data_IF_938621780892
#
_entry.id   IF_938621780892
#
_cell.length_a   1.000
_cell.length_b   1.000
_cell.length_c   1.000
_cell.angle_alpha   90.00
_cell.angle_beta   90.00
_cell.angle_gamma   90.00
#
_symmetry.space_group_name_H-M   'P 1'
#
loop_
_entity.id
_entity.type
_entity.pdbx_description
1 polymer ?
#
# COMPACT_ATOMS: atom_id res chain seq x y z
N UNK A 1 13.57 59.79 16.02
CA UNK A 1 11.86 59.61 15.62
C UNK A 1 11.80 58.40 13.89
N UNK A 2 12.36 56.93 13.95
CA UNK A 2 12.14 56.48 12.62
C UNK A 2 12.59 54.98 13.19
N UNK A 3 11.41 54.49 14.20
CA UNK A 3 10.94 53.11 14.56
C UNK A 3 10.29 52.25 13.56
N UNK A 4 9.19 53.45 12.66
CA UNK A 4 7.98 52.63 12.78
C UNK A 4 8.14 52.69 10.88
N UNK A 5 9.06 52.76 10.58
CA UNK A 5 9.25 52.29 8.80
C UNK A 5 9.70 50.77 8.53
N UNK A 6 10.51 50.42 9.73
CA UNK A 6 11.16 49.06 9.54
C UNK A 6 10.37 48.07 9.96
N UNK A 7 9.22 47.99 10.57
CA UNK A 7 8.04 47.12 11.17
C UNK A 7 7.16 47.20 9.71
N UNK A 8 7.10 48.18 9.19
CA UNK A 8 5.98 48.38 7.99
C UNK A 8 6.40 47.29 6.68
N UNK A 9 7.89 47.60 6.66
CA UNK A 9 8.37 46.72 5.38
C UNK A 9 8.38 45.03 5.46
N UNK A 10 8.51 44.55 6.57
CA UNK A 10 8.38 42.97 7.43
C UNK A 10 6.85 42.81 7.20
N UNK A 11 5.78 43.55 7.51
CA UNK A 11 4.70 42.63 7.40
C UNK A 11 3.92 43.22 5.97
N UNK A 12 4.56 43.75 4.79
CA UNK A 12 4.49 43.62 3.60
C UNK A 12 4.23 42.25 2.84
N UNK A 13 5.80 42.08 3.17
CA UNK A 13 6.26 40.81 2.69
C UNK A 13 5.70 39.53 3.05
N UNK A 14 4.79 39.22 4.50
CA UNK A 14 4.64 37.91 4.91
C UNK A 14 3.47 37.81 4.62
N UNK A 15 2.62 38.75 3.79
CA UNK A 15 1.28 38.61 2.70
C UNK A 15 1.33 38.32 1.26
N UNK A 16 2.59 38.91 0.78
CA UNK A 16 2.98 38.33 -0.67
C UNK A 16 3.08 36.28 -0.57
N UNK A 17 3.10 35.73 0.55
CA UNK A 17 3.85 34.47 0.36
C UNK A 17 2.56 33.02 0.66
N UNK A 18 1.27 34.06 0.82
CA UNK A 18 0.05 32.80 0.56
C UNK A 18 -0.52 33.16 -0.86
N UNK A 19 0.09 33.59 -2.26
CA UNK A 19 -0.27 33.16 -3.50
C UNK A 19 0.18 31.61 -4.07
N UNK A 20 1.21 31.21 -3.03
CA UNK A 20 1.31 29.63 -3.45
C UNK A 20 -0.05 28.74 -3.96
N UNK A 21 -1.28 28.97 -4.60
CA UNK A 21 -2.06 28.09 -5.07
C UNK A 21 -1.68 26.93 -5.32
N UNK A 22 -1.54 25.82 -4.78
CA UNK A 22 -1.19 24.61 -4.60
C UNK A 22 -2.55 24.50 -6.00
N UNK A 23 -1.99 24.23 -7.24
CA UNK A 23 -3.19 23.42 -8.38
C UNK A 23 -3.12 22.35 -7.88
N UNK A 24 -3.88 21.94 -7.78
CA UNK A 24 -4.52 20.33 -7.48
C UNK A 24 -4.74 20.22 -8.61
N UNK A 25 -3.05 18.95 -8.36
CA UNK A 25 -3.32 17.82 -9.44
C UNK A 25 -4.04 17.06 -9.87
N UNK A 26 -4.54 17.20 -11.00
CA UNK A 26 -5.79 16.81 -11.38
C UNK A 26 -5.27 15.60 -12.10
N UNK A 27 -5.02 14.30 -11.17
CA UNK A 27 -5.09 12.82 -11.59
C UNK A 27 -6.04 12.83 -12.87
N UNK A 28 -5.63 12.25 -13.91
CA UNK A 28 -5.93 12.17 -15.04
C UNK A 28 -6.67 11.14 -14.45
N UNK A 29 -8.37 11.10 -14.80
CA UNK A 29 -9.32 10.26 -14.78
C UNK A 29 -8.87 8.99 -15.02
N UNK A 30 -8.69 8.19 -14.05
CA UNK A 30 -7.84 7.05 -14.10
C UNK A 30 -8.98 6.29 -15.48
N UNK A 31 -8.75 5.80 -16.31
CA UNK A 31 -10.32 5.53 -17.54
C UNK A 31 -9.80 4.15 -17.02
N UNK A 32 -11.50 4.41 -16.45
CA UNK A 32 -12.25 3.02 -16.10
C UNK A 32 -11.98 1.70 -16.85
N UNK A 33 -11.18 1.78 -18.29
CA UNK A 33 -11.15 1.14 -19.02
C UNK A 33 -9.87 0.25 -18.92
N UNK A 34 -8.74 0.90 -18.41
CA UNK A 34 -7.23 0.77 -17.64
C UNK A 34 -7.64 -0.08 -16.45
N UNK A 35 -8.24 0.26 -15.56
CA UNK A 35 -8.69 -0.93 -14.39
C UNK A 35 -8.79 -2.05 -14.86
N UNK A 36 -7.91 -2.74 -14.84
CA UNK A 36 -7.69 -4.59 -15.50
C UNK A 36 -7.92 -4.71 -14.80
N UNK A 37 -9.63 -5.86 -14.57
CA UNK A 37 -9.39 -6.89 -13.33
C UNK A 37 -8.12 -7.79 -13.62
N UNK A 38 -7.35 -7.64 -12.82
CA UNK A 38 -6.35 -8.84 -12.88
C UNK A 38 -6.60 -10.07 -12.47
N UNK A 39 -5.78 -11.24 -13.19
CA UNK A 39 -6.18 -12.59 -12.96
C UNK A 39 -6.30 -12.95 -11.60
N UNK A 40 -7.25 -14.20 -11.30
CA UNK A 40 -7.19 -14.42 -9.63
C UNK A 40 -5.74 -15.16 -9.22
N UNK A 41 -5.31 -14.83 -7.94
CA UNK A 41 -4.22 -15.63 -7.69
C UNK A 41 -4.49 -16.29 -7.02
N UNK A 42 -4.35 -17.55 -7.15
CA UNK A 42 -4.22 -19.08 -7.06
C UNK A 42 -3.23 -19.53 -5.82
N UNK A 43 -3.57 -20.65 -5.27
CA UNK A 43 -2.67 -21.26 -4.39
C UNK A 43 -1.15 -21.45 -4.68
N UNK A 44 -1.62 -22.18 -6.38
CA UNK A 44 -0.57 -22.36 -7.23
C UNK A 44 0.68 -21.47 -7.64
N UNK A 45 0.27 -20.16 -7.35
CA UNK A 45 0.98 -18.92 -8.14
C UNK A 45 1.81 -19.23 -6.86
N UNK A 46 1.92 -19.86 -5.59
CA UNK A 46 3.01 -19.69 -4.05
C UNK A 46 3.75 -21.13 -4.55
N UNK A 47 3.14 -21.76 -5.34
CA UNK A 47 3.29 -23.27 -5.06
C UNK A 47 5.52 -23.25 -5.58
N UNK A 48 5.96 -22.10 -5.81
CA UNK A 48 7.12 -21.98 -5.48
C UNK A 48 8.29 -21.93 -4.25
N UNK A 49 7.20 -21.02 -3.64
CA UNK A 49 7.52 -21.07 -2.28
C UNK A 49 7.06 -21.51 -0.63
N UNK A 50 6.09 -22.24 -1.14
CA UNK A 50 5.37 -22.85 -0.10
C UNK A 50 5.91 -23.95 0.53
N UNK A 51 7.19 -24.63 -0.05
CA UNK A 51 8.00 -25.65 0.73
C UNK A 51 8.82 -25.34 1.65
N UNK A 52 9.40 -23.53 1.75
CA UNK A 52 10.57 -23.30 2.80
C UNK A 52 9.30 -21.90 3.37
N UNK A 53 8.36 -21.53 2.67
CA UNK A 53 7.68 -20.56 4.12
C UNK A 53 6.68 -20.16 3.01
N UNK A 54 5.36 -20.61 3.84
CA UNK A 54 3.80 -20.79 3.72
C UNK A 54 3.52 -18.99 3.19
N UNK A 55 2.68 -18.82 2.18
CA UNK A 55 2.25 -17.44 1.88
C UNK A 55 1.26 -17.77 1.71
N UNK A 56 0.16 -16.49 2.51
CA UNK A 56 -1.35 -16.59 1.85
C UNK A 56 -1.66 -14.86 1.31
N UNK A 57 -1.15 -13.92 0.98
CA UNK A 57 -0.93 -12.63 0.84
C UNK A 57 0.32 -12.20 -0.19
N UNK A 58 -0.37 -11.51 -1.23
CA UNK A 58 0.65 -11.30 -2.00
C UNK A 58 0.60 -9.62 -2.03
N UNK A 59 1.59 -8.75 -2.24
CA UNK A 59 2.23 -7.78 -2.09
C UNK A 59 3.03 -7.33 -3.90
N UNK A 60 2.41 -6.11 -4.91
CA UNK A 60 3.18 -6.15 -5.84
C UNK A 60 3.55 -4.20 -5.56
N UNK A 61 4.90 -4.33 -5.03
CA UNK A 61 4.98 -3.18 -4.97
C UNK A 61 6.57 -2.44 -6.35
N UNK A 62 6.16 -1.71 -6.97
CA UNK A 62 6.80 -1.33 -8.29
C UNK A 62 6.65 -2.27 -9.38
N UNK A 63 7.99 -3.16 -9.91
CA UNK A 63 8.14 -4.19 -10.95
C UNK A 63 8.07 -5.69 -10.03
N UNK A 64 8.13 -5.53 -9.23
CA UNK A 64 8.75 -6.60 -7.58
C UNK A 64 7.48 -7.00 -7.14
N UNK A 65 7.18 -9.01 -6.76
CA UNK A 65 5.80 -9.13 -6.25
C UNK A 65 6.83 -9.65 -4.87
N UNK A 66 6.02 -9.40 -3.63
CA UNK A 66 6.58 -9.90 -2.32
C UNK A 66 5.12 -10.84 -1.92
N UNK A 67 5.70 -12.22 -1.39
CA UNK A 67 5.03 -12.78 -1.07
C UNK A 67 4.95 -12.29 1.14
N UNK A 68 4.29 -12.95 1.81
CA UNK A 68 4.03 -13.27 2.96
C UNK A 68 2.89 -13.72 3.57
N UNK A 69 2.97 -14.24 5.22
CA UNK A 69 1.80 -14.60 5.83
C UNK A 69 1.57 -14.02 6.97
N UNK A 70 -0.02 -13.86 6.69
CA UNK A 70 -0.73 -13.67 8.04
C UNK A 70 -1.42 -14.43 8.72
N UNK A 71 -1.10 -14.65 9.77
CA UNK A 71 -2.13 -15.72 10.57
C UNK A 71 -3.48 -15.46 10.55
N UNK A 72 -4.28 -16.46 10.11
CA UNK A 72 -6.02 -16.48 9.88
C UNK A 72 -6.73 -16.93 11.26
N UNK A 73 -6.14 -15.97 12.24
CA UNK A 73 -6.82 -16.22 13.74
C UNK A 73 -7.75 -14.78 14.10
N UNK A 74 -7.67 -14.18 13.23
CA UNK A 74 -8.59 -12.67 13.22
C UNK A 74 -7.97 -11.25 13.97
N UNK A 75 -6.56 -11.76 14.34
CA UNK A 75 -5.71 -10.66 14.90
C UNK A 75 -5.03 -9.54 13.85
N UNK A 76 -4.91 -8.61 14.52
CA UNK A 76 -4.59 -7.46 13.58
C UNK A 76 -2.52 -7.88 14.14
N UNK A 77 -1.50 -8.06 12.94
CA UNK A 77 -0.49 -8.01 13.09
C UNK A 77 0.28 -6.93 12.28
N UNK A 78 1.25 -6.37 13.41
CA UNK A 78 2.26 -5.77 12.53
C UNK A 78 3.57 -6.27 11.48
N UNK A 79 3.13 -5.72 10.08
CA UNK A 79 3.83 -5.94 8.89
C UNK A 79 5.72 -5.79 9.16
N UNK A 80 6.11 -4.46 10.29
CA UNK A 80 7.03 -4.90 10.59
C UNK A 80 7.72 -5.65 11.33
N UNK A 81 7.08 -6.47 11.91
CA UNK A 81 7.37 -7.66 12.74
C UNK A 81 7.41 -8.91 11.32
N UNK A 82 6.57 -9.02 10.31
CA UNK A 82 6.52 -9.74 9.12
C UNK A 82 7.52 -9.98 8.11
N UNK A 83 8.73 -10.45 7.84
CA UNK A 83 9.06 -10.88 6.88
C UNK A 83 8.63 -11.03 5.50
N UNK A 84 9.31 -10.25 4.42
CA UNK A 84 8.52 -9.55 3.21
C UNK A 84 9.09 -10.53 2.23
N UNK A 85 8.83 -11.94 1.27
CA UNK A 85 9.88 -12.79 0.70
C UNK A 85 9.49 -11.53 -1.15
N UNK A 86 10.87 -11.49 -1.36
CA UNK A 86 10.90 -11.10 -2.98
C UNK A 86 11.13 -12.12 -3.83
N UNK A 87 9.68 -12.50 -4.55
CA UNK A 87 9.56 -13.73 -5.53
C UNK A 87 10.34 -13.42 -6.51
N UNK A 88 11.14 -14.37 -7.20
CA UNK A 88 11.06 -16.05 -6.67
C UNK A 88 12.39 -15.96 -6.07
N UNK A 89 13.07 -15.76 -5.38
CA UNK A 89 14.84 -15.75 -4.56
C UNK A 89 15.00 -15.26 -3.40
N UNK A 90 14.39 -14.43 -2.53
CA UNK A 90 14.84 -13.58 -1.42
C UNK A 90 14.07 -13.12 -0.34
N UNK A 91 14.77 -12.82 0.65
CA UNK A 91 14.07 -12.43 1.55
C UNK A 91 14.40 -10.95 1.61
N UNK A 92 12.68 -10.14 1.40
CA UNK A 92 13.36 -8.37 1.95
C UNK A 92 12.38 -7.93 3.08
N UNK A 93 13.25 -8.25 4.24
CA UNK A 93 13.17 -7.65 5.29
C UNK A 93 12.02 -7.42 5.95
N UNK A 94 11.35 -6.39 6.82
CA UNK A 94 9.87 -6.09 7.27
C UNK A 94 9.22 -5.68 6.38
N UNK A 95 7.59 -6.02 5.87
CA UNK A 95 6.70 -5.95 4.79
C UNK A 95 6.24 -4.97 4.60
N UNK A 96 6.21 -3.98 6.18
CA UNK A 96 6.17 -2.17 6.45
C UNK A 96 6.98 -1.63 5.65
N UNK A 97 8.09 -1.99 5.12
CA UNK A 97 8.97 -1.39 4.24
C UNK A 97 8.98 -0.87 2.87
N UNK A 98 7.99 -1.69 2.62
CA UNK A 98 7.66 -1.45 0.96
C UNK A 98 6.44 -0.95 0.55
N UNK A 99 7.11 -0.14 -0.54
CA UNK A 99 5.46 1.12 -0.98
C UNK A 99 4.51 -0.14 -2.07
N UNK A 100 3.82 -0.41 -1.60
CA UNK A 100 3.06 -1.03 -2.25
C UNK A 100 1.31 -0.74 -2.68
N UNK A 101 1.62 -1.15 -4.33
CA UNK A 101 0.76 -0.73 -5.64
C UNK A 101 -0.42 -1.61 -6.01
N UNK A 102 -0.65 -2.31 -5.22
CA UNK A 102 -1.82 -3.71 -5.54
C UNK A 102 -1.57 -5.32 -4.28
N UNK A 103 -2.40 -5.46 -3.84
CA UNK A 103 -2.20 -6.50 -3.04
C UNK A 103 -3.42 -7.88 -3.23
N UNK A 104 -3.22 -9.00 -3.05
CA UNK A 104 -3.41 -10.13 -3.96
C UNK A 104 -3.93 -10.96 -2.29
N UNK A 105 -4.89 -12.04 -2.24
CA UNK A 105 -4.82 -12.46 -0.90
C UNK A 105 -5.59 -14.07 -1.84
N UNK A 106 -4.69 -15.25 -1.50
CA UNK A 106 -4.84 -16.45 -1.24
C UNK A 106 -6.32 -16.78 -1.51
N UNK A 107 -7.07 -17.47 -2.89
CA UNK A 107 -8.08 -18.20 -2.62
C UNK A 107 -8.40 -19.22 -1.06
N UNK A 108 -9.22 -19.07 -0.62
CA UNK A 108 -9.73 -19.67 0.94
C UNK A 108 -9.10 -19.03 1.83
N UNK A 109 -7.84 -17.80 2.08
CA UNK A 109 -7.52 -17.31 3.13
C UNK A 109 -7.95 -16.19 3.93
N UNK A 110 -8.93 -15.79 3.05
CA UNK A 110 -9.43 -14.64 3.74
C UNK A 110 -10.92 -14.99 4.03
N UNK A 111 -11.32 -13.35 4.23
CA UNK A 111 -10.87 -12.39 4.32
C UNK A 111 -10.12 -11.74 4.61
N UNK A 112 -8.99 -10.66 4.41
CA UNK A 112 -7.61 -9.76 4.65
C UNK A 112 -8.28 -8.59 5.06
N UNK A 113 -7.75 -7.77 6.05
CA UNK A 113 -8.47 -6.54 6.17
C UNK A 113 -6.62 -6.30 6.48
N UNK A 114 -6.27 -4.36 5.62
CA UNK A 114 -5.13 -4.12 5.74
C UNK A 114 -5.53 -2.43 5.81
N UNK A 115 -4.39 -2.32 7.04
CA UNK A 115 -4.07 -0.80 6.77
C UNK A 115 -2.64 -0.27 6.42
N UNK A 116 -3.26 0.53 5.49
CA UNK A 116 -1.51 1.84 5.14
C UNK A 116 -1.55 2.78 6.26
N UNK A 117 -0.09 3.33 5.74
CA UNK A 117 0.44 4.49 6.71
C UNK A 117 -0.33 6.10 6.15
N UNK A 118 -0.72 5.84 4.42
CA UNK A 118 -1.29 6.98 4.04
C UNK A 118 -2.79 6.54 3.77
N UNK A 119 -3.61 6.09 5.11
CA UNK A 119 -5.04 5.96 4.93
C UNK A 119 -5.84 5.15 4.17
N UNK A 120 -4.95 4.03 3.48
CA UNK A 120 -5.21 2.71 3.11
C UNK A 120 -5.98 2.28 4.01
N UNK A 121 -7.37 1.45 3.88
CA UNK A 121 -7.93 0.07 4.37
C UNK A 121 -9.04 -0.39 3.71
N UNK A 122 -9.19 -1.66 3.61
CA UNK A 122 -9.67 -2.54 2.81
C UNK A 122 -9.81 -4.00 3.36
N UNK A 123 -10.34 -4.57 3.57
CA UNK A 123 -10.90 -5.95 3.12
C UNK A 123 -11.16 -6.80 2.23
N UNK A 124 -10.40 -7.71 2.00
CA UNK A 124 -10.27 -8.25 0.72
C UNK A 124 -11.21 -9.48 0.90
N UNK A 125 -11.91 -10.19 -0.14
CA UNK A 125 -12.63 -11.24 0.54
C UNK A 125 -11.86 -12.60 -0.11
N UNK A 126 -10.90 -12.48 -0.46
CA UNK A 126 -9.65 -13.80 -0.83
C UNK A 126 -10.90 -14.75 -1.43
N UNK A 127 -11.88 -14.40 -2.43
CA UNK A 127 -12.38 -15.64 -3.20
C UNK A 127 -11.65 -15.87 -4.76
N UNK A 128 -11.74 -17.20 -4.84
CA UNK A 128 -11.76 -17.42 -5.99
C UNK A 128 -12.22 -16.29 -7.18
N UNK A 129 -11.22 -15.84 -8.22
CA UNK A 129 -12.21 -14.51 -8.97
C UNK A 129 -11.71 -13.73 -8.56
N UNK A 130 -10.85 -13.27 -7.26
CA UNK A 130 -11.02 -11.96 -6.87
C UNK A 130 -9.43 -10.97 -7.95
N UNK A 131 -8.63 -11.68 -7.45
CA UNK A 131 -7.21 -11.50 -8.34
C UNK A 131 -6.16 -10.44 -7.48
N UNK A 132 -6.08 -9.13 -7.89
CA UNK A 132 -5.16 -8.16 -7.40
C UNK A 132 -6.26 -7.16 -7.24
N UNK A 133 -5.94 -6.62 -5.89
CA UNK A 133 -7.12 -5.20 -5.27
C UNK A 133 -5.92 -3.74 -4.97
N UNK A 134 -6.00 -2.86 -6.19
CA UNK A 134 -5.11 -1.59 -5.55
C UNK A 134 -5.36 -0.69 -4.45
N UNK A 135 -4.19 -0.23 -3.99
CA UNK A 135 -3.69 0.24 -3.08
C UNK A 135 -3.28 1.71 -3.79
N UNK A 136 -4.34 2.63 -3.58
CA UNK A 136 -4.24 4.09 -4.10
C UNK A 136 -4.24 5.01 -2.64
N UNK A 137 -3.43 6.08 -2.40
CA UNK A 137 -2.26 5.98 -3.34
C UNK A 137 -1.55 4.54 -3.05
N UNK A 138 -0.34 4.44 -4.05
CA UNK A 138 0.67 3.72 -3.27
C UNK A 138 1.33 4.42 -2.30
N UNK A 139 1.43 2.74 -0.96
CA UNK A 139 1.79 3.54 0.40
C UNK A 139 2.19 2.10 1.11
N UNK A 140 3.04 2.14 2.33
CA UNK A 140 2.83 1.42 3.26
C UNK A 140 2.43 0.32 3.87
N UNK A 141 1.93 -0.83 3.89
CA UNK A 141 1.41 -1.16 4.61
C UNK A 141 1.21 -1.22 5.98
N UNK A 142 0.68 -1.49 7.11
CA UNK A 142 1.40 -1.31 8.33
C UNK A 142 0.95 -2.49 8.67
N UNK A 143 -0.49 -2.98 8.89
CA UNK A 143 -0.79 -4.06 9.63
C UNK A 143 -1.86 -4.92 8.69
N UNK A 144 -1.65 -6.08 8.86
CA UNK A 144 -2.69 -7.06 8.52
C UNK A 144 -3.51 -8.22 9.24
N UNK A 145 -4.71 -8.20 8.81
CA UNK A 145 -5.33 -9.32 9.63
C UNK A 145 -6.09 -10.33 8.75
N UNK A 146 -5.96 -11.56 8.90
CA UNK A 146 -7.41 -12.80 8.02
C UNK A 146 -7.72 -13.22 9.50
N UNK A 147 -8.41 -13.63 8.38
CA UNK A 147 -9.81 -14.77 9.37
C UNK A 147 -10.81 -13.61 10.19
#
# INVERSE_FOLDING_TARGET
>A
MYPIFFLASCLVLSLLGHLASASPVVRKSLNPKYVQKRSPVTASAFAATDAEWPTNVLFTGASQTYGLWVPMDGAWYDLGGITCLGLPAYAEGPCNGVTINAVGVVAGDGPCSFLGNDGYSATLPGNAGDGWFAVAPPQNIMSAKCG
#
